data_IF_569861880392
#
_entry.id   IF_569861880392
#
_cell.length_a   1.000
_cell.length_b   1.000
_cell.length_c   1.000
_cell.angle_alpha   90.00
_cell.angle_beta   90.00
_cell.angle_gamma   90.00
#
_symmetry.space_group_name_H-M   'P 1'
#
loop_
_entity.id
_entity.type
_entity.pdbx_description
1 polymer ?
#
# COMPACT_ATOMS: atom_id res chain seq x y z
N UNK A 1 -15.80 -31.12 7.52
CA UNK A 1 -16.48 -29.96 8.27
C UNK A 1 -15.50 -29.14 7.35
N UNK A 2 -16.70 -28.09 6.20
CA UNK A 2 -16.42 -27.13 5.63
C UNK A 2 -16.00 -25.58 6.29
N UNK A 3 -14.92 -25.39 6.03
CA UNK A 3 -14.06 -24.05 6.35
C UNK A 3 -15.37 -22.95 5.90
N UNK A 4 -15.84 -21.63 6.89
CA UNK A 4 -16.80 -20.95 5.94
C UNK A 4 -15.80 -20.41 5.00
N UNK A 5 -17.02 -19.77 4.21
CA UNK A 5 -15.95 -19.02 2.90
C UNK A 5 -15.56 -17.54 3.77
N UNK A 6 -14.54 -17.23 3.44
CA UNK A 6 -14.10 -15.75 3.52
C UNK A 6 -15.00 -14.85 3.52
N UNK A 7 -15.59 -13.93 4.52
CA UNK A 7 -16.57 -12.99 4.05
C UNK A 7 -15.59 -12.01 3.36
N UNK A 8 -16.06 -11.38 2.40
CA UNK A 8 -15.79 -10.61 1.45
C UNK A 8 -16.48 -9.03 2.67
N UNK A 9 -16.06 -8.86 3.20
CA UNK A 9 -16.79 -7.27 3.59
C UNK A 9 -16.22 -5.98 2.50
N UNK A 10 -17.12 -6.15 1.56
CA UNK A 10 -17.56 -4.86 0.94
C UNK A 10 -17.27 -3.58 1.60
N UNK A 11 -16.70 -3.10 2.22
CA UNK A 11 -16.07 -1.78 2.20
C UNK A 11 -16.97 -0.37 1.83
N UNK A 12 -18.25 -0.56 2.92
CA UNK A 12 -18.42 0.84 2.40
C UNK A 12 -18.05 1.70 4.12
N UNK A 13 -17.22 1.96 4.67
CA UNK A 13 -16.77 2.22 5.64
C UNK A 13 -15.94 3.64 5.56
N UNK A 14 -16.44 4.47 6.17
CA UNK A 14 -16.17 5.88 6.13
C UNK A 14 -14.78 6.33 6.14
N UNK A 15 -13.84 5.64 7.36
CA UNK A 15 -12.37 5.42 6.81
C UNK A 15 -11.70 4.91 5.98
N UNK A 16 -12.50 4.50 4.99
CA UNK A 16 -11.19 4.07 3.14
C UNK A 16 -11.08 5.17 2.83
N UNK A 17 -11.65 6.27 2.87
CA UNK A 17 -11.03 7.04 2.02
C UNK A 17 -9.96 7.88 2.59
N UNK A 18 -10.14 8.03 3.83
CA UNK A 18 -8.45 8.04 4.27
C UNK A 18 -7.25 7.44 3.87
N UNK A 19 -7.72 6.04 4.23
CA UNK A 19 -6.85 5.23 4.28
C UNK A 19 -6.21 5.45 3.00
N UNK A 20 -7.15 5.07 2.06
CA UNK A 20 -6.70 5.83 -0.06
C UNK A 20 -5.94 6.87 -0.05
N UNK A 21 -6.19 8.07 0.53
CA UNK A 21 -5.76 8.82 0.29
C UNK A 21 -4.32 8.85 1.00
N UNK A 22 -4.40 8.64 2.25
CA UNK A 22 -2.72 8.11 2.93
C UNK A 22 -1.99 7.06 2.38
N UNK A 23 -2.74 6.54 1.56
CA UNK A 23 -1.25 5.47 0.57
C UNK A 23 -1.24 6.12 -0.57
N UNK A 24 -2.38 6.63 -1.59
CA UNK A 24 -2.08 7.45 -2.67
C UNK A 24 -0.70 8.74 -2.80
N UNK A 25 -0.79 9.37 -1.36
CA UNK A 25 -0.29 10.16 -0.88
C UNK A 25 1.55 9.75 -0.98
N UNK A 26 1.87 8.34 -0.47
CA UNK A 26 2.89 7.77 -0.13
C UNK A 26 3.52 6.94 -1.40
N UNK A 27 2.51 7.08 -2.21
CA UNK A 27 2.87 6.09 -3.93
C UNK A 27 3.90 6.62 -4.33
N UNK A 28 4.46 8.13 -4.56
CA UNK A 28 5.22 8.60 -5.45
C UNK A 28 6.60 8.33 -4.72
N UNK A 29 7.02 8.01 -3.43
CA UNK A 29 7.91 7.72 -2.50
C UNK A 29 8.12 6.03 -2.60
N UNK A 30 6.95 5.55 -2.19
CA UNK A 30 7.50 3.85 -2.74
C UNK A 30 7.77 3.40 -4.25
N UNK A 31 7.44 4.56 -5.10
CA UNK A 31 7.52 4.11 -6.46
C UNK A 31 8.64 4.54 -7.39
N UNK A 32 9.26 5.35 -6.47
CA UNK A 32 10.98 5.88 -6.80
C UNK A 32 12.13 4.55 -6.07
N UNK A 33 11.28 4.00 -5.06
CA UNK A 33 12.19 3.19 -4.82
C UNK A 33 12.10 1.92 -4.79
N UNK A 34 10.85 1.29 -5.79
CA UNK A 34 10.53 -0.49 -5.92
C UNK A 34 10.79 -0.10 -7.00
N UNK A 35 10.87 1.05 -7.99
CA UNK A 35 10.84 0.72 -9.20
C UNK A 35 12.05 0.93 -10.15
N UNK A 36 13.49 1.59 -9.19
CA UNK A 36 14.03 2.52 -9.45
C UNK A 36 14.27 3.49 -10.69
N UNK A 37 13.41 4.17 -10.30
CA UNK A 37 13.12 5.69 -11.46
C UNK A 37 13.46 6.86 -10.72
N UNK A 38 13.58 7.91 -11.80
CA UNK A 38 13.62 9.55 -11.19
C UNK A 38 12.17 9.25 -11.08
N UNK A 39 11.44 10.26 -9.71
CA UNK A 39 10.52 10.48 -10.05
C UNK A 39 9.61 11.37 -10.91
N UNK A 40 10.53 12.20 -11.50
CA UNK A 40 9.85 12.97 -13.17
C UNK A 40 9.52 12.04 -13.79
N UNK A 41 9.53 11.18 -14.07
CA UNK A 41 9.54 10.33 -15.61
C UNK A 41 7.95 9.62 -15.22
N UNK A 42 7.39 9.56 -13.87
CA UNK A 42 6.34 8.65 -13.91
C UNK A 42 5.10 9.26 -13.68
N UNK A 43 4.28 8.44 -15.13
CA UNK A 43 2.71 9.03 -15.32
C UNK A 43 2.02 7.73 -14.45
N UNK A 44 1.30 7.91 -13.36
CA UNK A 44 0.50 7.33 -12.25
C UNK A 44 1.07 6.42 -11.91
N UNK A 45 1.97 6.04 -10.97
CA UNK A 45 1.83 5.10 -9.75
C UNK A 45 1.49 3.53 -10.02
N UNK A 46 -0.20 3.95 -9.91
CA UNK A 46 -0.72 3.06 -9.53
C UNK A 46 -0.84 2.13 -11.08
N UNK A 47 -0.48 2.61 -12.49
CA UNK A 47 -0.21 1.86 -13.54
C UNK A 47 1.04 0.57 -13.43
N UNK A 48 1.67 0.71 -12.61
CA UNK A 48 2.92 0.04 -12.25
C UNK A 48 2.82 -0.88 -11.12
N UNK A 49 2.43 -0.27 -10.23
CA UNK A 49 2.33 -1.00 -8.65
C UNK A 49 0.77 -1.58 -8.45
N UNK A 50 1.22 -2.77 -7.66
CA UNK A 50 -0.47 -3.26 -7.09
C UNK A 50 0.12 -2.83 -5.86
N UNK A 51 -0.97 -2.20 -5.16
CA UNK A 51 -1.19 -1.74 -3.33
C UNK A 51 -2.67 -3.15 -3.19
N UNK A 52 -2.09 -3.87 -2.01
CA UNK A 52 -2.92 -4.73 -0.73
C UNK A 52 -3.14 -4.16 0.54
N UNK A 53 -4.05 -4.04 1.21
CA UNK A 53 -4.30 -3.63 2.36
C UNK A 53 -5.16 -4.59 3.29
N UNK A 54 -4.77 -4.84 4.35
CA UNK A 54 -6.13 -5.41 5.18
C UNK A 54 -5.58 -4.44 6.75
N UNK A 55 -7.35 -4.33 6.96
CA UNK A 55 -7.49 -4.31 8.66
C UNK A 55 -7.36 -5.28 9.27
N UNK A 56 -6.22 -5.00 10.83
CA UNK A 56 -6.39 -5.98 11.64
C UNK A 56 -7.00 -5.78 12.77
N UNK A 57 -8.00 -6.75 13.16
CA UNK A 57 -9.04 -6.52 14.45
C UNK A 57 -8.59 -5.33 15.48
N UNK A 58 -7.38 -4.85 15.82
CA UNK A 58 -7.36 -3.43 16.23
C UNK A 58 -7.22 -2.53 15.53
N UNK A 59 -8.03 -2.27 14.63
CA UNK A 59 -7.93 -0.94 13.44
C UNK A 59 -6.50 -0.44 12.82
N UNK A 60 -5.37 -1.25 13.15
CA UNK A 60 -4.30 -0.61 12.06
C UNK A 60 -4.35 -1.53 11.25
N UNK A 61 -4.35 -0.46 10.21
CA UNK A 61 -4.49 -0.51 8.63
C UNK A 61 -2.64 -1.72 8.05
N UNK A 62 -2.46 -2.47 7.92
CA UNK A 62 -1.33 -3.05 7.04
C UNK A 62 -1.29 -2.82 5.60
N UNK A 63 -0.52 -2.03 5.10
CA UNK A 63 -0.13 -1.67 4.09
C UNK A 63 0.87 -2.35 2.93
N UNK A 64 0.85 -3.15 2.11
CA UNK A 64 1.51 -4.22 0.95
C UNK A 64 1.60 -3.09 -0.56
N UNK A 65 2.59 -2.88 -1.12
CA UNK A 65 2.91 -2.41 -2.13
C UNK A 65 4.25 -3.24 -3.19
N UNK A 66 3.33 -3.55 -4.15
CA UNK A 66 4.33 -4.45 -4.89
C UNK A 66 4.68 -4.39 -6.12
N UNK A 67 5.63 -4.27 -7.17
CA UNK A 67 5.03 -3.96 -9.03
C UNK A 67 4.33 -4.71 -9.30
N UNK A 68 3.53 -4.19 -10.02
CA UNK A 68 2.56 -4.86 -11.15
C UNK A 68 3.14 -5.91 -11.96
N UNK A 69 2.53 -6.96 -12.09
CA UNK A 69 3.24 -8.19 -13.24
C UNK A 69 3.08 -7.61 -14.67
N UNK A 70 3.65 -7.76 -15.30
CA UNK A 70 3.55 -7.47 -16.54
C UNK A 70 3.27 -5.89 -17.07
N UNK A 71 4.02 -4.80 -15.38
CA UNK A 71 4.62 -3.89 -15.83
C UNK A 71 5.71 -3.47 -17.00
N UNK A 72 5.71 -2.40 -17.95
CA UNK A 72 6.57 -2.21 -18.77
C UNK A 72 7.77 -2.05 -18.58
N UNK A 73 7.64 -0.88 -17.46
CA UNK A 73 8.57 -0.27 -16.23
C UNK A 73 9.38 -1.51 -15.74
N UNK A 74 9.06 -2.66 -14.75
CA UNK A 74 9.58 -3.50 -14.22
C UNK A 74 10.50 -4.23 -15.37
N UNK A 75 12.17 -3.92 -14.75
CA UNK A 75 12.92 -4.84 -15.72
C UNK A 75 13.98 -5.96 -14.39
N UNK A 76 13.74 -6.90 -15.15
CA UNK A 76 15.26 -7.57 -14.17
C UNK A 76 14.20 -8.56 -13.14
N UNK A 77 14.69 -8.63 -11.97
CA UNK A 77 13.95 -9.36 -10.68
C UNK A 77 12.95 -8.12 -10.10
N UNK A 78 13.39 -7.21 -10.04
CA UNK A 78 12.33 -6.10 -9.20
C UNK A 78 10.89 -6.11 -9.15
N UNK A 79 10.37 -6.81 -9.96
CA UNK A 79 8.91 -7.62 -9.82
C UNK A 79 8.66 -8.34 -8.38
N UNK A 80 9.89 -8.72 -8.25
CA UNK A 80 9.76 -9.03 -6.42
C UNK A 80 9.97 -8.13 -4.90
N UNK A 81 10.30 -7.34 -5.84
CA UNK A 81 10.81 -5.77 -5.01
C UNK A 81 9.34 -5.70 -3.89
N UNK A 82 9.22 -5.52 -2.72
CA UNK A 82 7.47 -5.50 -1.77
C UNK A 82 8.58 -4.09 -0.92
N UNK A 83 7.37 -3.18 -0.81
CA UNK A 83 7.10 -2.36 0.46
C UNK A 83 6.13 -2.27 1.77
N UNK A 84 6.53 -2.51 2.40
CA UNK A 84 5.15 -2.30 3.89
C UNK A 84 5.22 -1.56 4.83
N UNK A 85 3.98 -1.11 5.08
CA UNK A 85 4.17 -0.12 5.82
C UNK A 85 2.55 -0.35 7.05
N UNK A 86 1.97 0.10 8.20
CA UNK A 86 1.31 0.38 8.73
C UNK A 86 0.46 1.56 9.04
N UNK A 87 -0.44 2.27 9.17
CA UNK A 87 -0.81 2.68 9.59
C UNK A 87 -1.90 2.67 10.78
N UNK A 88 -1.75 3.81 11.43
CA UNK A 88 -2.07 3.45 12.81
C UNK A 88 -3.10 4.34 13.09
N UNK A 89 -4.15 4.27 14.02
CA UNK A 89 -5.44 5.21 13.94
C UNK A 89 -4.72 6.32 15.42
N UNK A 90 -4.97 7.28 14.85
CA UNK A 90 -4.81 8.10 16.16
C UNK A 90 -5.62 9.12 15.91
N UNK A 91 -6.30 9.54 17.07
CA UNK A 91 -6.91 10.51 18.04
C UNK A 91 -6.10 12.19 17.99
N UNK A 92 -6.49 12.74 16.86
CA UNK A 92 -6.17 14.10 17.21
C UNK A 92 -6.89 14.95 17.42
N UNK A 93 -7.36 15.91 18.49
CA UNK A 93 -8.38 16.48 18.34
C UNK A 93 -9.94 15.99 18.72
N UNK A 94 -10.47 16.31 17.71
CA UNK A 94 -11.99 15.54 17.53
C UNK A 94 -12.00 14.60 16.16
N UNK A 95 -10.93 14.89 15.05
CA UNK A 95 -10.48 13.58 14.49
C UNK A 95 -9.53 12.73 14.33
N UNK A 96 -10.38 11.37 13.61
CA UNK A 96 -9.36 10.13 13.70
C UNK A 96 -8.58 10.71 12.22
N UNK A 97 -7.15 10.12 12.67
CA UNK A 97 -6.28 10.04 11.64
C UNK A 97 -5.23 8.90 11.79
N UNK A 98 -4.98 9.04 10.32
CA UNK A 98 -3.68 7.75 10.31
C UNK A 98 -2.75 7.98 9.88
N UNK A 99 -1.44 7.38 11.30
CA UNK A 99 -0.55 7.88 11.44
C UNK A 99 0.43 7.00 10.35
N UNK A 100 1.43 7.28 9.51
CA UNK A 100 1.81 5.85 8.78
C UNK A 100 3.13 6.09 9.76
N UNK A 101 3.84 4.16 9.76
CA UNK A 101 5.00 3.72 10.38
C UNK A 101 6.00 4.31 9.00
N UNK A 102 7.34 3.80 9.45
CA UNK A 102 8.46 3.78 8.71
C UNK A 102 8.33 2.60 7.60
N UNK A 103 8.68 3.04 6.38
CA UNK A 103 8.69 2.14 5.28
C UNK A 103 9.74 1.37 5.36
N UNK A 104 9.28 -0.26 4.98
CA UNK A 104 9.95 -1.05 5.09
C UNK A 104 10.36 -1.59 3.80
N UNK A 105 11.55 -2.03 3.22
CA UNK A 105 11.93 -2.42 1.50
C UNK A 105 12.14 -3.63 1.82
N UNK A 106 11.70 -4.87 1.29
CA UNK A 106 11.98 -5.82 0.93
C UNK A 106 12.61 -6.40 -0.61
N UNK A 107 14.39 -6.21 -0.74
CA UNK A 107 14.66 -6.09 -2.31
C UNK A 107 14.84 -7.74 -2.39
N UNK A 108 14.50 -8.13 -3.57
CA UNK A 108 15.35 -9.22 -3.90
C UNK A 108 16.55 -9.56 -4.57
N UNK A 109 17.84 -9.96 -4.04
CA UNK A 109 19.61 -9.43 -4.59
C UNK A 109 19.55 -10.49 -5.89
#
# INVERSE_FOLDING_TARGET
MVAPPAQEYTWNMPFTEDVQATIRNTLPEISGRLLNLEMQDMTDPLEHLEVHWVIKGNGVVMVTVRPRFGSAVISGRNWLNTAYFELHPKVVGSRLVLERTYLEFSTSA
#
